data_IF_167202789175
#
_entry.id   IF_167202789175
#
_cell.length_a   1.000
_cell.length_b   1.000
_cell.length_c   1.000
_cell.angle_alpha   90.00
_cell.angle_beta   90.00
_cell.angle_gamma   90.00
#
_symmetry.space_group_name_H-M   'P 1'
#
loop_
_entity.id
_entity.type
_entity.pdbx_description
1 polymer ?
#
# COMPACT_ATOMS: atom_id res chain seq x y z
N UNK A 1 11.80 -14.90 3.21
CA UNK A 1 12.72 -13.82 3.81
C UNK A 1 13.62 -13.99 4.72
N UNK A 2 13.64 -15.06 5.61
CA UNK A 2 15.01 -15.76 6.30
C UNK A 2 16.17 -15.94 5.80
N UNK A 3 15.75 -17.00 4.86
CA UNK A 3 16.80 -17.35 4.33
C UNK A 3 17.93 -16.19 3.80
N UNK A 4 16.88 -15.46 3.21
CA UNK A 4 17.57 -14.22 2.17
C UNK A 4 18.69 -13.56 3.00
N UNK A 5 17.92 -13.20 4.32
CA UNK A 5 18.87 -12.46 5.22
C UNK A 5 19.75 -12.88 5.72
N UNK A 6 19.83 -14.55 5.67
CA UNK A 6 20.85 -15.44 6.32
C UNK A 6 22.35 -15.32 4.97
N UNK A 7 21.14 -15.56 3.86
CA UNK A 7 22.68 -15.37 2.46
C UNK A 7 23.36 -14.24 2.60
N UNK A 8 22.67 -13.20 2.29
CA UNK A 8 22.84 -11.87 2.57
C UNK A 8 24.09 -11.52 3.93
N UNK A 9 24.09 -11.92 4.93
CA UNK A 9 24.89 -12.24 6.27
C UNK A 9 26.08 -12.83 6.08
N UNK A 10 26.16 -13.96 5.67
CA UNK A 10 27.15 -14.94 5.38
C UNK A 10 28.16 -14.02 3.78
N UNK A 11 27.42 -13.45 3.08
CA UNK A 11 28.34 -13.14 2.22
C UNK A 11 28.73 -11.43 2.35
N UNK A 12 28.35 -11.09 3.43
CA UNK A 12 28.69 -9.50 4.03
C UNK A 12 28.89 -9.55 5.44
N UNK A 13 30.18 -10.07 6.19
CA UNK A 13 30.19 -10.23 7.60
C UNK A 13 30.28 -8.94 8.18
N UNK A 14 29.31 -8.82 9.46
CA UNK A 14 29.43 -7.94 10.09
C UNK A 14 27.84 -6.63 9.37
N UNK A 15 27.69 -7.20 8.77
CA UNK A 15 26.47 -6.39 7.94
C UNK A 15 25.16 -7.16 9.21
N UNK A 16 24.02 -6.13 8.95
CA UNK A 16 22.86 -6.75 9.73
C UNK A 16 21.49 -6.62 8.74
N UNK A 17 21.50 -7.75 7.83
CA UNK A 17 20.38 -7.45 6.67
C UNK A 17 18.72 -8.02 7.54
N UNK A 18 18.11 -6.89 6.89
CA UNK A 18 16.39 -7.21 7.34
C UNK A 18 15.75 -7.03 5.79
N UNK A 19 14.70 -7.41 6.36
CA UNK A 19 13.77 -7.64 5.17
C UNK A 19 12.15 -6.29 5.43
N UNK A 20 11.98 -5.90 4.36
CA UNK A 20 10.86 -5.05 4.84
C UNK A 20 10.06 -5.64 3.38
N UNK A 21 8.63 -5.94 3.91
CA UNK A 21 8.12 -6.11 2.93
C UNK A 21 7.22 -5.21 2.09
N UNK A 22 6.90 -5.23 0.47
CA UNK A 22 6.32 -3.96 0.20
C UNK A 22 4.80 -4.35 -0.12
N UNK A 23 4.05 -3.83 -0.95
CA UNK A 23 2.61 -4.05 -1.49
C UNK A 23 2.49 -5.86 -2.06
N UNK A 24 2.56 -6.66 -1.57
CA UNK A 24 3.13 -8.25 -1.69
C UNK A 24 1.58 -9.10 -1.51
N UNK A 25 0.77 -8.37 -0.30
CA UNK A 25 -0.26 -9.45 0.05
C UNK A 25 -1.14 -10.04 -1.07
N UNK A 26 -1.01 -10.37 -2.57
CA UNK A 26 -1.43 -10.77 -3.52
C UNK A 26 -0.56 -11.84 -4.24
N UNK A 27 0.96 -11.29 -3.83
CA UNK A 27 2.04 -12.19 -4.38
C UNK A 27 2.53 -13.33 -3.33
N UNK A 28 2.75 -14.81 -3.91
CA UNK A 28 2.60 -15.79 -3.48
C UNK A 28 4.25 -16.23 -4.10
N UNK A 29 4.75 -16.93 -3.13
CA UNK A 29 6.24 -17.55 -3.70
C UNK A 29 5.58 -18.98 -4.52
N UNK A 30 6.34 -19.47 -5.97
CA UNK A 30 6.26 -20.35 -6.39
C UNK A 30 7.30 -21.42 -6.95
N UNK A 31 7.68 -22.28 -6.97
CA UNK A 31 6.59 -23.22 -5.90
C UNK A 31 6.65 -22.80 -4.16
N UNK A 32 5.66 -23.78 -3.90
CA UNK A 32 5.62 -23.03 -2.15
C UNK A 32 5.47 -24.35 -1.46
N UNK A 33 5.73 -24.22 -0.12
CA UNK A 33 5.22 -25.45 1.12
C UNK A 33 5.81 -26.83 1.26
N UNK A 34 7.28 -26.21 0.90
CA UNK A 34 8.33 -27.11 1.60
C UNK A 34 9.96 -26.37 2.30
N UNK A 35 10.33 -26.41 3.21
CA UNK A 35 11.31 -25.87 3.41
C UNK A 35 12.43 -25.45 2.56
N UNK A 36 12.87 -26.80 1.51
CA UNK A 36 13.40 -26.98 0.06
C UNK A 36 12.94 -25.82 -0.46
N UNK A 37 12.04 -25.15 -0.72
CA UNK A 37 11.11 -24.05 -1.59
C UNK A 37 12.02 -22.86 -0.79
N UNK A 38 11.56 -22.81 0.25
CA UNK A 38 11.47 -21.65 0.92
C UNK A 38 13.41 -21.17 1.05
N UNK A 39 14.69 -21.92 1.26
CA UNK A 39 15.58 -22.26 0.75
C UNK A 39 16.21 -21.57 -0.39
N UNK A 40 15.37 -22.30 -1.66
CA UNK A 40 15.74 -21.78 -2.58
C UNK A 40 15.35 -20.43 -3.13
N UNK A 41 14.21 -20.41 -3.13
CA UNK A 41 13.75 -18.39 -2.92
C UNK A 41 14.14 -17.76 -2.21
N UNK A 42 14.63 -17.97 -0.76
CA UNK A 42 15.99 -17.03 0.01
C UNK A 42 16.89 -16.87 -0.40
N UNK A 43 17.86 -18.12 -0.82
CA UNK A 43 19.32 -18.09 -1.90
C UNK A 43 18.69 -16.67 -3.52
N UNK A 44 17.81 -17.49 -3.97
CA UNK A 44 17.38 -16.54 -5.25
C UNK A 44 17.56 -15.03 -5.03
N UNK A 45 16.68 -14.49 -4.00
CA UNK A 45 16.67 -13.42 -3.99
C UNK A 45 17.91 -12.65 -2.76
N UNK A 46 18.53 -13.35 -1.66
CA UNK A 46 19.43 -13.01 -1.38
C UNK A 46 21.00 -12.80 -2.11
N UNK A 47 21.00 -13.81 -3.10
CA UNK A 47 22.22 -13.52 -4.58
C UNK A 47 21.53 -11.85 -5.04
N UNK A 48 20.63 -11.95 -5.18
CA UNK A 48 20.50 -10.78 -6.20
C UNK A 48 20.24 -9.58 -5.59
N UNK A 49 19.63 -9.71 -3.88
CA UNK A 49 20.48 -8.19 -3.51
C UNK A 49 21.82 -8.16 -3.52
N UNK A 50 22.57 -9.24 -3.32
CA UNK A 50 24.23 -8.72 -3.22
C UNK A 50 24.67 -8.66 -4.84
N UNK A 51 24.21 -8.87 -6.10
CA UNK A 51 24.20 -8.61 -7.40
C UNK A 51 23.82 -7.61 -7.44
N UNK A 52 22.90 -6.45 -6.66
CA UNK A 52 22.55 -5.28 -6.86
C UNK A 52 23.39 -4.35 -5.92
N UNK A 53 23.91 -4.80 -5.06
CA UNK A 53 24.95 -4.16 -4.06
C UNK A 53 26.79 -4.19 -4.71
N UNK A 54 26.26 -4.82 -5.50
CA UNK A 54 28.27 -5.10 -6.44
C UNK A 54 28.05 -3.74 -7.50
N UNK A 55 26.87 -3.02 -7.74
CA UNK A 55 26.22 -2.15 -8.95
C UNK A 55 26.56 -0.38 -8.42
N UNK A 56 26.41 0.24 -9.18
CA UNK A 56 26.70 1.66 -8.50
C UNK A 56 25.29 2.01 -8.27
N UNK A 57 25.47 2.28 -6.42
CA UNK A 57 24.35 2.34 -5.89
C UNK A 57 23.89 4.34 -6.20
N UNK A 58 22.57 4.83 -5.51
CA UNK A 58 22.24 5.91 -5.40
C UNK A 58 22.33 6.24 -3.98
N UNK A 59 23.31 7.31 -3.91
CA UNK A 59 23.48 7.99 -2.62
C UNK A 59 22.08 8.60 -1.97
N UNK A 60 21.81 8.17 -0.90
CA UNK A 60 20.60 8.87 -0.49
C UNK A 60 21.09 9.89 0.85
N UNK A 61 20.88 11.23 1.00
CA UNK A 61 20.70 11.94 1.76
C UNK A 61 19.83 13.25 2.17
N UNK A 62 20.09 14.17 3.00
CA UNK A 62 19.36 15.22 3.35
C UNK A 62 18.76 14.92 3.85
N UNK A 63 17.77 15.73 5.07
CA UNK A 63 16.83 15.51 6.26
C UNK A 63 15.55 14.44 5.85
N UNK A 64 15.45 13.90 7.82
CA UNK A 64 14.46 12.99 8.05
C UNK A 64 13.72 13.54 7.87
N UNK A 65 12.21 13.44 7.44
CA UNK A 65 11.46 13.59 7.83
C UNK A 65 9.92 12.64 8.09
N UNK A 66 9.42 12.49 9.64
CA UNK A 66 8.31 11.25 9.57
C UNK A 66 7.56 11.80 9.76
N UNK A 67 6.37 11.39 9.00
CA UNK A 67 5.62 12.17 9.48
C UNK A 67 4.28 10.94 9.54
N UNK A 68 3.18 10.32 10.69
CA UNK A 68 2.28 9.48 11.22
C UNK A 68 1.23 10.54 11.01
N UNK A 69 -0.15 9.92 10.55
CA UNK A 69 -1.16 9.91 10.77
C UNK A 69 -2.67 8.48 10.49
N UNK A 70 -3.75 8.99 10.51
CA UNK A 70 -4.80 7.49 9.97
C UNK A 70 -5.65 8.03 8.95
N UNK A 71 -5.90 7.17 8.12
CA UNK A 71 -6.60 7.48 7.05
C UNK A 71 -8.07 6.65 7.31
N UNK A 72 -9.03 6.97 7.38
CA UNK A 72 -10.42 6.50 7.77
C UNK A 72 -10.78 5.78 6.53
N UNK A 73 -10.85 4.40 6.62
CA UNK A 73 -11.17 3.75 5.27
C UNK A 73 -12.34 3.10 5.42
N UNK A 74 -13.53 3.16 4.47
CA UNK A 74 -15.10 2.63 4.88
C UNK A 74 -14.32 1.34 4.42
N UNK A 75 -15.38 0.55 5.11
CA UNK A 75 -15.17 -1.15 5.24
C UNK A 75 -16.61 -1.39 4.44
N UNK A 76 -16.55 -2.58 3.30
CA UNK A 76 -17.62 -3.01 2.87
C UNK A 76 -18.57 -3.72 3.75
N UNK A 77 -19.46 -3.35 3.88
CA UNK A 77 -20.59 -3.76 4.66
C UNK A 77 -21.46 -4.97 4.30
N UNK A 78 -22.05 -5.73 4.75
CA UNK A 78 -22.48 -7.14 4.64
C UNK A 78 -23.51 -7.60 5.36
N UNK A 79 -25.00 -8.05 4.60
CA UNK A 79 -26.20 -8.18 5.04
C UNK A 79 -25.97 -9.73 6.00
N UNK A 80 -27.04 -9.65 6.43
CA UNK A 80 -27.06 -11.29 7.43
C UNK A 80 -26.91 -12.28 6.58
N UNK A 81 -27.36 -12.22 5.47
CA UNK A 81 -27.63 -13.54 4.13
C UNK A 81 -26.52 -13.95 3.48
N UNK A 82 -25.53 -12.64 3.44
CA UNK A 82 -24.29 -12.38 2.52
C UNK A 82 -23.16 -13.39 3.64
N UNK A 83 -23.39 -12.72 4.93
CA UNK A 83 -22.68 -13.04 6.00
C UNK A 83 -22.62 -15.17 5.79
N UNK A 84 -23.95 -15.51 5.96
CA UNK A 84 -24.32 -16.85 5.96
C UNK A 84 -24.02 -17.23 4.71
N UNK A 85 -24.33 -16.93 3.48
CA UNK A 85 -23.30 -17.38 2.45
C UNK A 85 -22.14 -17.61 2.56
N UNK A 86 -21.08 -16.57 2.94
CA UNK A 86 -19.74 -16.80 3.20
C UNK A 86 -19.06 -17.66 4.17
N UNK A 87 -19.99 -17.87 4.99
CA UNK A 87 -19.73 -18.85 6.37
C UNK A 87 -20.53 -20.21 5.95
N UNK A 88 -21.01 -20.64 5.06
CA UNK A 88 -21.15 -21.69 4.13
C UNK A 88 -20.51 -22.30 3.09
N UNK A 89 -20.75 -21.37 1.82
CA UNK A 89 -20.08 -21.74 0.63
C UNK A 89 -18.41 -20.93 0.37
N UNK A 90 -18.03 -19.65 1.36
CA UNK A 90 -17.04 -19.21 1.04
C UNK A 90 -15.98 -19.90 0.83
N UNK A 91 -14.72 -19.52 0.62
CA UNK A 91 -13.34 -20.06 0.56
C UNK A 91 -13.08 -20.04 2.10
N UNK A 92 -11.81 -20.39 2.82
CA UNK A 92 -11.54 -20.84 3.97
C UNK A 92 -11.40 -19.81 4.86
N UNK A 93 -10.80 -18.70 3.86
CA UNK A 93 -10.20 -17.26 4.18
C UNK A 93 -11.80 -16.19 4.59
N UNK A 94 -12.39 -16.37 4.25
CA UNK A 94 -14.06 -15.56 3.94
C UNK A 94 -15.13 -16.47 5.09
N UNK A 95 -14.99 -17.67 5.07
CA UNK A 95 -15.40 -18.41 5.92
C UNK A 95 -15.37 -17.96 7.51
N UNK A 96 -14.18 -17.96 7.72
CA UNK A 96 -13.25 -17.74 9.30
C UNK A 96 -13.88 -16.76 9.68
N UNK A 97 -14.24 -15.31 8.62
CA UNK A 97 -14.37 -14.16 8.77
C UNK A 97 -15.87 -13.90 8.76
N UNK A 98 -16.54 -14.57 8.59
CA UNK A 98 -18.00 -14.22 8.20
C UNK A 98 -18.58 -14.89 9.25
N UNK A 99 -18.15 -16.45 9.78
CA UNK A 99 -18.62 -16.73 11.19
C UNK A 99 -18.28 -15.60 12.23
N UNK A 100 -17.28 -15.07 12.35
CA UNK A 100 -16.64 -14.26 13.10
C UNK A 100 -17.63 -12.66 13.64
N UNK A 101 -17.94 -12.54 12.54
CA UNK A 101 -19.16 -11.19 12.04
C UNK A 101 -20.59 -11.63 12.81
N UNK A 102 -21.07 -12.71 11.88
CA UNK A 102 -22.15 -13.30 12.51
C UNK A 102 -22.23 -13.24 14.16
N UNK A 103 -21.23 -14.07 14.85
CA UNK A 103 -20.70 -13.92 16.36
C UNK A 103 -21.20 -13.13 16.87
N UNK A 104 -20.45 -11.90 16.38
CA UNK A 104 -20.45 -10.50 17.01
C UNK A 104 -22.21 -10.29 16.75
N UNK A 105 -22.89 -10.14 15.45
CA UNK A 105 -24.09 -9.83 15.39
C UNK A 105 -25.36 -10.76 16.40
N UNK A 106 -25.04 -11.99 16.69
CA UNK A 106 -25.66 -12.59 17.66
C UNK A 106 -25.58 -12.18 18.80
N UNK A 107 -24.29 -11.10 19.32
CA UNK A 107 -24.05 -10.81 20.60
C UNK A 107 -24.60 -9.28 20.73
N UNK A 108 -25.38 -8.77 19.58
CA UNK A 108 -26.03 -7.43 19.33
C UNK A 108 -24.79 -6.17 19.24
N UNK A 109 -23.46 -6.31 18.89
CA UNK A 109 -22.82 -5.86 18.45
C UNK A 109 -22.79 -5.43 17.15
N UNK A 110 -22.48 -4.17 16.84
CA UNK A 110 -21.84 -3.12 15.51
C UNK A 110 -21.10 -3.78 15.08
N UNK A 111 -20.98 -3.95 13.90
CA UNK A 111 -20.18 -4.37 12.85
C UNK A 111 -18.67 -3.15 12.66
N UNK A 112 -17.96 -2.79 12.73
CA UNK A 112 -17.65 -2.05 12.27
C UNK A 112 -17.45 -0.88 10.42
N UNK A 113 -18.15 -0.06 10.64
CA UNK A 113 -18.32 0.23 9.00
C UNK A 113 -16.97 1.24 8.41
N UNK A 114 -15.88 1.70 9.69
CA UNK A 114 -14.80 1.91 9.24
C UNK A 114 -13.53 1.22 9.60
N UNK A 115 -12.08 1.62 9.05
CA UNK A 115 -11.21 0.77 9.74
C UNK A 115 -9.79 2.34 9.63
N UNK A 116 -9.29 3.09 10.66
CA UNK A 116 -8.72 3.72 10.99
C UNK A 116 -7.47 3.31 10.76
N UNK A 117 -6.59 3.00 9.46
CA UNK A 117 -5.68 2.85 8.86
C UNK A 117 -4.39 3.64 9.19
N UNK A 118 -3.50 2.98 9.75
CA UNK A 118 -2.17 4.21 9.93
C UNK A 118 -2.00 4.18 9.25
N UNK A 119 -0.59 5.21 8.67
CA UNK A 119 0.01 5.67 7.46
C UNK A 119 1.66 6.00 8.21
N UNK A 120 1.87 5.93 8.15
CA UNK A 120 3.24 6.21 7.77
C UNK A 120 3.98 6.81 7.03
N UNK A 121 4.92 7.81 6.90
CA UNK A 121 5.91 8.68 5.72
C UNK A 121 6.92 9.00 6.04
N UNK A 122 7.94 7.98 5.50
CA UNK A 122 9.55 8.54 5.94
C UNK A 122 10.08 9.38 4.97
N UNK A 123 10.36 10.75 4.60
CA UNK A 123 11.37 11.21 3.60
C UNK A 123 12.56 11.69 3.90
N UNK A 124 13.96 10.19 3.09
CA UNK A 124 15.27 11.25 3.05
C UNK A 124 15.30 12.18 1.96
N UNK A 125 15.72 13.68 2.28
CA UNK A 125 15.93 14.72 1.42
C UNK A 125 14.57 14.69 0.72
N UNK A 126 14.72 14.66 -0.89
CA UNK A 126 14.35 14.51 -2.47
C UNK A 126 14.29 13.14 -2.52
N UNK A 127 15.13 11.92 -2.01
CA UNK A 127 15.98 11.35 -3.08
C UNK A 127 14.39 9.88 -2.74
N UNK A 128 14.50 10.04 -1.59
CA UNK A 128 13.41 8.30 -1.33
C UNK A 128 12.88 8.60 -0.20
N UNK A 129 11.11 7.80 -0.78
CA UNK A 129 10.32 8.17 0.37
C UNK A 129 9.86 6.84 0.90
N UNK A 130 9.49 6.58 1.89
CA UNK A 130 8.80 5.14 2.57
C UNK A 130 7.81 5.43 2.33
N UNK A 131 6.54 4.65 2.52
CA UNK A 131 5.57 5.09 2.86
C UNK A 131 4.52 3.44 3.65
N UNK A 132 4.50 3.53 4.67
CA UNK A 132 4.38 2.12 4.87
C UNK A 132 2.81 2.37 5.37
N UNK A 133 1.57 1.32 4.75
CA UNK A 133 0.21 1.52 4.95
C UNK A 133 -0.09 -0.13 6.03
N UNK A 134 -0.72 -0.07 6.86
CA UNK A 134 -1.40 -1.15 7.51
C UNK A 134 -1.83 -2.43 6.59
N UNK A 135 -1.62 -3.44 7.45
CA UNK A 135 -2.30 -4.75 6.48
C UNK A 135 -1.64 -5.12 5.83
N UNK A 136 -2.39 -6.53 5.27
CA UNK A 136 -1.57 -7.16 4.00
C UNK A 136 -1.91 -6.33 2.93
N UNK A 137 -1.36 -5.48 1.79
CA UNK A 137 -1.20 -4.41 1.42
C UNK A 137 -1.00 -5.11 -0.06
N UNK A 138 -2.21 -5.21 -0.72
CA UNK A 138 -1.86 -5.44 -2.28
C UNK A 138 -1.09 -4.71 -3.21
N UNK A 139 -0.53 -5.26 -4.46
CA UNK A 139 0.21 -4.65 -5.39
C UNK A 139 -0.37 -3.31 -6.30
N UNK A 140 -1.67 -2.96 -6.26
CA UNK A 140 -2.36 -2.30 -7.18
C UNK A 140 -2.09 -1.21 -5.84
N UNK A 141 -1.97 -0.93 -5.12
CA UNK A 141 -1.58 0.06 -4.17
C UNK A 141 -0.73 0.64 -4.21
N UNK A 142 0.50 0.65 -5.63
CA UNK A 142 2.15 1.15 -5.76
C UNK A 142 1.59 2.69 -6.46
N UNK A 143 0.87 2.00 -7.80
CA UNK A 143 0.65 2.85 -8.44
C UNK A 143 -0.25 4.32 -7.94
N UNK A 144 -1.00 3.97 -7.32
CA UNK A 144 -2.07 4.44 -5.68
C UNK A 144 -1.14 5.76 -5.28
N UNK A 145 -0.49 4.86 -4.76
CA UNK A 145 0.79 5.60 -3.67
C UNK A 145 1.42 6.72 -4.22
N UNK A 146 2.03 6.52 -5.41
CA UNK A 146 2.75 7.33 -6.86
C UNK A 146 1.82 8.52 -7.20
N UNK A 147 0.60 8.15 -7.57
CA UNK A 147 -0.38 9.26 -8.20
C UNK A 147 -0.69 10.30 -6.91
N UNK A 148 -0.64 9.79 -5.59
CA UNK A 148 -0.98 10.30 -4.69
C UNK A 148 0.02 11.43 -4.30
N UNK A 149 1.06 11.02 -4.32
CA UNK A 149 2.67 11.34 -4.44
C UNK A 149 2.80 12.79 -5.15
N UNK A 150 2.69 12.38 -6.57
CA UNK A 150 2.90 13.18 -7.47
C UNK A 150 1.49 14.25 -7.62
N UNK A 151 0.47 14.36 -7.45
CA UNK A 151 -0.54 15.37 -7.17
C UNK A 151 -0.40 16.27 -6.05
N UNK A 152 0.47 15.94 -4.79
CA UNK A 152 0.70 17.14 -3.69
C UNK A 152 2.12 17.68 -4.62
N UNK A 153 3.26 17.07 -5.01
CA UNK A 153 4.49 17.86 -5.84
C UNK A 153 3.44 19.11 -6.65
N UNK A 154 2.49 18.48 -7.77
CA UNK A 154 2.13 19.43 -8.35
C UNK A 154 1.16 20.79 -7.66
N UNK A 155 0.85 20.14 -6.07
CA UNK A 155 0.04 21.55 -5.68
C UNK A 155 0.89 22.40 -4.73
N UNK A 156 1.76 21.84 -4.92
CA UNK A 156 3.37 22.86 -4.34
C UNK A 156 4.40 23.41 -5.43
N UNK A 157 3.70 23.06 -6.70
CA UNK A 157 4.59 23.73 -7.17
C UNK A 157 4.01 25.55 -6.95
N UNK A 158 5.07 26.36 -6.75
CA UNK A 158 4.08 27.81 -6.96
C UNK A 158 3.84 28.35 -7.92
N UNK A 159 2.55 28.00 -8.16
CA UNK A 159 2.11 28.93 -9.67
C UNK A 159 2.46 30.50 -9.17
N UNK A 160 3.10 30.79 -10.18
CA UNK A 160 3.55 32.52 -10.18
C UNK A 160 2.40 33.32 -10.17
N UNK A 161 2.55 33.99 -8.66
CA UNK A 161 1.48 34.73 -8.77
C UNK A 161 2.29 36.25 -9.63
N UNK A 162 1.17 36.17 -10.88
CA UNK A 162 0.65 36.46 -12.20
C UNK A 162 -0.62 37.49 -11.17
N UNK A 163 -0.37 38.62 -10.85
CA UNK A 163 -1.63 39.55 -10.16
C UNK A 163 -2.90 39.33 -11.25
N UNK A 164 -4.47 39.53 -10.47
CA UNK A 164 -5.57 39.47 -11.58
C UNK A 164 -5.75 38.60 -12.08
N UNK A 165 -7.05 38.33 -11.53
CA UNK A 165 -8.45 37.38 -11.85
C UNK A 165 -9.10 36.87 -11.46
N UNK A 166 -10.22 37.03 -11.07
CA UNK A 166 -11.06 37.04 -10.15
C UNK A 166 -11.92 35.72 -11.04
N UNK A 167 -11.83 34.59 -10.43
CA UNK A 167 -12.31 33.38 -10.75
C UNK A 167 -13.59 33.51 -10.36
N UNK A 168 -15.15 33.59 -11.91
CA UNK A 168 -16.41 33.45 -11.90
C UNK A 168 -16.72 32.36 -12.35
N UNK A 169 -17.70 31.36 -11.48
CA UNK A 169 -18.22 30.11 -12.04
C UNK A 169 -18.88 30.57 -13.36
N UNK A 170 -18.76 29.86 -14.54
CA UNK A 170 -19.51 29.71 -16.04
C UNK A 170 -20.77 28.69 -15.65
N UNK A 171 -21.72 29.74 -15.90
CA UNK A 171 -23.02 29.37 -15.94
C UNK A 171 -23.26 28.89 -17.46
N UNK A 172 -24.07 27.24 -17.64
CA UNK A 172 -24.66 27.01 -18.92
C UNK A 172 -25.84 27.83 -18.95
N UNK A 173 -26.10 29.08 -20.02
CA UNK A 173 -27.35 29.23 -20.01
C UNK A 173 -27.76 29.41 -21.62
N UNK A 174 -28.70 28.38 -22.32
CA UNK A 174 -29.01 28.64 -22.96
C UNK A 174 -29.32 29.47 -24.07
N UNK A 175 -29.00 29.61 -25.42
CA UNK A 175 -30.74 30.32 -26.42
C UNK A 175 -29.33 30.45 -27.58
N UNK A 176 -29.78 29.88 -29.05
CA UNK A 176 -31.07 30.19 -29.96
C UNK A 176 -30.48 31.13 -30.84
N UNK A 177 -30.51 30.21 -32.25
CA UNK A 177 -30.09 31.44 -33.17
C UNK A 177 -30.94 30.42 -34.31
N UNK A 178 -31.57 30.59 -35.00
CA UNK A 178 -31.67 29.93 -36.25
C UNK A 178 -31.76 31.18 -38.18
N UNK A 179 -31.14 30.42 -38.99
CA UNK A 179 -31.40 30.38 -40.44
C UNK A 179 -30.74 32.01 -40.92
N UNK A 180 -30.28 31.82 -42.22
CA UNK A 180 -31.44 31.78 -43.37
C UNK A 180 -31.51 30.04 -43.55
#
# INVERSE_FOLDING_TARGET
>A
AGFAQAYIQEQHPGAQAMFMIGCGGDANPYPRGTMNHAREHGAALGKEVCRVLDAPLRRVGGPLTCVFDQASLPLQQFSRAELDKMATTGPSWQTGNAKALLAKLERGEKIESAYDCPVAVWQFGTNLTLVALSGEVVVDYVPLVEQARAQRRRLRMPRPLHHGGILRPRRAGRAGGQSP
#
